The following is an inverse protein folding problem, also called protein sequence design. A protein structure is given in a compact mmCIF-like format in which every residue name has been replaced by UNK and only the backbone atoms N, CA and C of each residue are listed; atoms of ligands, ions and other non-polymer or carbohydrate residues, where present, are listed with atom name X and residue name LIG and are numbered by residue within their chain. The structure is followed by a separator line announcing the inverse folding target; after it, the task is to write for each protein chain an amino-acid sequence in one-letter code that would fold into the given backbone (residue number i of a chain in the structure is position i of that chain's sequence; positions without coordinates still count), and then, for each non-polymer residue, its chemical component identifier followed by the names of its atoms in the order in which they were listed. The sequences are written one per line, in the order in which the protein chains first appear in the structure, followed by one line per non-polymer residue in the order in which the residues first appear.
data_IF_995630083291
#
_entry.id   IF_995630083291
#
_cell.length_a   1.000
_cell.length_b   1.000
_cell.length_c   1.000
_cell.angle_alpha   90.00
_cell.angle_beta   90.00
_cell.angle_gamma   90.00
#
_symmetry.space_group_name_H-M   'P 1'
#
loop_
_entity.id
_entity.type
_entity.pdbx_description
1 polymer ?
#
# COMPACT_ATOMS: atom_id res chain seq x y z
N UNK A 1 -29.29 62.01 3.12
CA UNK A 1 -29.17 60.60 4.00
C UNK A 1 -29.08 59.35 2.82
N UNK A 2 -27.84 59.44 2.45
CA UNK A 2 -27.14 58.45 1.66
C UNK A 2 -25.74 57.65 1.88
N UNK A 3 -25.24 58.22 2.59
CA UNK A 3 -23.71 58.01 3.50
C UNK A 3 -23.67 56.95 4.69
N UNK A 4 -25.10 56.45 5.00
CA UNK A 4 -24.58 55.46 5.99
C UNK A 4 -24.84 54.24 5.68
N UNK A 5 -25.28 53.69 4.59
CA UNK A 5 -25.29 52.86 3.60
C UNK A 5 -24.46 52.16 3.49
N UNK A 6 -23.78 52.52 2.82
CA UNK A 6 -22.36 52.54 1.89
C UNK A 6 -21.11 52.07 3.23
N UNK A 7 -21.13 52.54 4.13
CA UNK A 7 -20.32 52.27 5.33
C UNK A 7 -20.42 50.85 6.03
N UNK A 8 -21.77 49.81 6.45
CA UNK A 8 -22.48 49.31 6.69
C UNK A 8 -21.85 48.14 5.65
N UNK A 9 -22.51 48.75 4.53
CA UNK A 9 -21.63 47.76 3.73
C UNK A 9 -20.71 46.92 3.83
N UNK A 10 -19.18 48.25 3.71
CA UNK A 10 -18.38 47.54 3.87
C UNK A 10 -17.90 46.92 4.94
N UNK A 11 -18.19 47.62 6.15
CA UNK A 11 -17.94 46.85 7.61
C UNK A 11 -18.32 45.20 7.01
N UNK A 12 -19.56 44.94 6.90
CA UNK A 12 -19.97 43.80 6.77
C UNK A 12 -18.78 42.68 5.48
N UNK A 13 -18.70 43.42 4.23
CA UNK A 13 -17.72 43.01 3.63
C UNK A 13 -16.61 42.49 4.43
N UNK A 14 -16.01 43.53 5.01
CA UNK A 14 -14.75 43.44 6.03
C UNK A 14 -14.79 42.42 6.49
N UNK A 15 -15.75 42.04 7.44
CA UNK A 15 -16.39 41.00 8.11
C UNK A 15 -16.28 39.69 7.82
N UNK A 16 -17.13 39.78 7.05
CA UNK A 16 -17.17 38.48 6.06
C UNK A 16 -15.63 38.25 5.64
N UNK A 17 -14.59 39.45 4.96
CA UNK A 17 -13.30 39.00 4.53
C UNK A 17 -12.39 37.73 5.87
N UNK A 18 -12.41 38.77 6.80
CA UNK A 18 -11.91 38.57 7.51
C UNK A 18 -12.33 37.00 8.49
N UNK A 19 -13.53 36.61 8.55
CA UNK A 19 -14.06 35.35 8.71
C UNK A 19 -13.74 34.15 7.92
N UNK A 20 -14.05 34.54 6.81
CA UNK A 20 -12.88 33.40 5.63
C UNK A 20 -11.65 33.37 5.67
N UNK A 21 -10.81 34.74 6.06
CA UNK A 21 -9.44 34.60 5.90
C UNK A 21 -8.68 33.68 7.47
N UNK A 22 -9.86 34.23 8.24
CA UNK A 22 -9.64 33.35 9.81
C UNK A 22 -9.74 31.88 9.84
N UNK A 23 -10.93 31.38 8.66
CA UNK A 23 -11.27 30.05 8.54
C UNK A 23 -10.20 29.22 7.98
N UNK A 24 -10.28 30.19 6.77
CA UNK A 24 -9.03 29.33 6.10
C UNK A 24 -7.55 29.16 6.76
N UNK A 25 -7.31 30.30 7.56
CA UNK A 25 -5.70 29.91 8.27
C UNK A 25 -5.73 29.35 8.91
N UNK A 26 -7.35 28.93 9.63
CA UNK A 26 -7.48 27.99 11.14
C UNK A 26 -7.13 26.25 10.33
N UNK A 27 -8.25 26.41 8.92
CA UNK A 27 -7.97 24.82 8.79
C UNK A 27 -6.72 24.96 7.92
N UNK A 28 -5.79 25.75 7.19
CA UNK A 28 -4.06 25.47 7.05
C UNK A 28 -3.07 25.24 8.37
N UNK A 29 -3.80 25.90 9.31
CA UNK A 29 -2.78 25.93 10.29
C UNK A 29 -3.05 24.45 11.23
N UNK A 30 -4.63 24.08 11.47
CA UNK A 30 -4.64 22.98 12.19
C UNK A 30 -5.00 21.86 11.25
N UNK A 31 -5.43 21.74 10.26
CA UNK A 31 -5.95 20.98 9.38
C UNK A 31 -4.24 20.16 8.81
N UNK A 32 -3.21 20.73 8.61
CA UNK A 32 -2.12 20.49 8.81
C UNK A 32 -1.59 19.50 10.12
N UNK A 33 -2.45 19.78 10.82
CA UNK A 33 -2.46 19.15 12.20
C UNK A 33 -3.34 17.85 12.40
N UNK A 34 -4.31 17.97 12.03
CA UNK A 34 -5.53 16.50 11.99
C UNK A 34 -4.93 15.57 10.52
N UNK A 35 -3.72 16.16 9.81
CA UNK A 35 -3.29 15.29 9.13
C UNK A 35 -1.38 14.48 9.88
N UNK A 36 -1.10 14.62 10.63
CA UNK A 36 -0.03 14.41 11.50
C UNK A 36 -0.10 13.59 12.04
N UNK A 37 0.79 12.18 12.86
CA UNK A 37 1.39 11.65 13.33
C UNK A 37 0.22 10.67 14.28
N UNK A 38 -0.21 9.35 13.61
CA UNK A 38 -0.52 8.31 14.09
C UNK A 38 0.54 7.67 13.47
N UNK A 39 1.27 6.83 14.21
CA UNK A 39 2.54 6.00 14.06
C UNK A 39 1.73 4.83 14.64
N UNK A 40 0.40 4.64 14.26
CA UNK A 40 -0.01 2.77 14.01
C UNK A 40 0.86 2.06 12.84
N UNK A 41 1.94 2.12 13.27
CA UNK A 41 2.41 0.29 12.88
C UNK A 41 1.42 -0.73 13.73
N UNK A 42 0.54 -0.91 12.47
CA UNK A 42 0.14 -2.07 12.50
C UNK A 42 1.30 -2.89 12.98
N UNK A 43 1.97 -3.97 14.11
CA UNK A 43 2.99 -4.05 14.04
C UNK A 43 2.76 -5.72 13.19
N UNK A 44 2.91 -5.41 11.89
CA UNK A 44 3.24 -6.47 11.12
C UNK A 44 4.76 -6.89 11.51
N UNK A 45 4.33 -8.01 12.40
CA UNK A 45 5.36 -8.84 13.02
C UNK A 45 5.59 -9.66 11.84
N UNK A 46 6.84 -9.52 11.35
CA UNK A 46 7.59 -10.07 9.99
C UNK A 46 8.24 -10.85 11.39
N UNK A 47 8.41 -11.67 11.32
CA UNK A 47 9.50 -12.89 12.49
C UNK A 47 10.28 -13.21 11.06
N UNK A 48 11.02 -11.81 11.64
CA UNK A 48 12.43 -12.49 10.82
C UNK A 48 12.83 -13.44 11.81
N UNK A 49 12.60 -14.97 11.21
CA UNK A 49 13.79 -16.12 11.73
C UNK A 49 14.85 -16.20 10.92
N UNK A 50 15.55 -14.67 11.96
CA UNK A 50 16.89 -14.62 11.82
C UNK A 50 17.69 -15.72 13.44
N UNK A 51 17.88 -16.54 13.18
CA UNK A 51 18.22 -17.23 14.05
C UNK A 51 19.69 -16.00 14.90
N UNK A 52 20.12 -16.53 15.96
CA UNK A 52 20.11 -15.84 16.97
C UNK A 52 22.07 -15.79 16.19
N UNK A 53 22.80 -14.48 16.18
CA UNK A 53 23.77 -14.22 15.67
C UNK A 53 24.64 -14.71 16.77
N UNK A 54 25.45 -15.14 16.17
CA UNK A 54 26.61 -16.02 17.57
C UNK A 54 27.47 -14.56 17.82
N UNK A 55 28.14 -14.95 19.40
CA UNK A 55 28.84 -14.33 19.90
C UNK A 55 30.21 -14.53 19.20
N UNK A 56 31.06 -13.35 19.16
CA UNK A 56 32.38 -13.78 18.92
C UNK A 56 33.48 -13.82 19.67
N UNK A 57 34.24 -15.32 19.65
CA UNK A 57 34.68 -15.66 20.59
C UNK A 57 35.45 -17.07 20.75
N UNK A 58 36.62 -17.43 19.93
CA UNK A 58 37.87 -18.67 20.18
C UNK A 58 37.42 -19.45 19.21
N UNK A 59 38.35 -20.08 18.30
CA UNK A 59 38.24 -21.08 17.10
C UNK A 59 38.80 -22.40 18.54
N UNK A 60 37.80 -23.50 18.61
CA UNK A 60 38.65 -24.95 18.73
C UNK A 60 38.00 -25.99 17.75
N UNK A 61 38.94 -26.53 17.11
CA UNK A 61 39.04 -27.30 16.19
C UNK A 61 38.92 -29.16 16.58
N UNK A 62 38.06 -29.80 15.76
CA UNK A 62 37.44 -31.58 15.76
C UNK A 62 36.41 -31.44 16.87
N UNK A 63 35.81 -32.63 16.02
CA UNK A 63 35.82 -34.27 15.24
C UNK A 63 34.27 -34.46 14.68
N UNK A 64 34.52 -35.40 13.85
CA UNK A 64 33.51 -35.55 12.57
C UNK A 64 32.29 -36.31 13.93
N UNK A 65 30.90 -36.55 13.07
CA UNK A 65 29.96 -37.61 13.21
C UNK A 65 29.08 -37.32 12.31
N UNK A 66 28.96 -38.34 10.81
CA UNK A 66 28.17 -38.71 10.29
C UNK A 66 27.01 -38.98 10.91
N UNK A 67 25.99 -38.33 10.35
CA UNK A 67 24.37 -38.69 10.96
C UNK A 67 23.73 -37.73 9.74
N UNK A 68 22.80 -37.93 8.82
CA UNK A 68 22.23 -37.39 8.05
C UNK A 68 20.75 -36.72 9.09
N UNK A 69 20.50 -35.45 8.90
CA UNK A 69 19.33 -35.12 9.08
C UNK A 69 19.24 -33.99 7.77
N UNK A 70 18.38 -34.66 6.93
CA UNK A 70 17.27 -34.14 5.96
C UNK A 70 17.32 -32.70 6.07
N UNK A 71 17.68 -31.42 5.50
CA UNK A 71 17.35 -30.41 5.46
C UNK A 71 16.03 -29.73 5.82
N UNK A 72 15.32 -29.50 6.68
CA UNK A 72 14.13 -29.18 6.73
C UNK A 72 13.21 -28.50 5.56
N UNK A 73 12.73 -28.86 4.74
CA UNK A 73 12.01 -28.20 3.88
C UNK A 73 10.49 -27.51 4.76
N UNK A 74 10.72 -27.01 5.25
CA UNK A 74 9.70 -26.27 6.71
C UNK A 74 8.53 -26.59 5.82
N UNK A 75 7.69 -27.51 6.16
CA UNK A 75 6.57 -27.87 6.19
C UNK A 75 5.72 -26.51 5.64
N UNK A 76 5.45 -26.59 4.71
CA UNK A 76 4.24 -25.69 4.44
C UNK A 76 2.84 -25.59 5.13
N UNK A 77 2.74 -25.08 6.23
CA UNK A 77 1.80 -24.82 7.44
C UNK A 77 0.65 -24.45 6.68
N UNK A 78 -0.25 -24.71 6.17
CA UNK A 78 -2.01 -24.34 5.69
C UNK A 78 -2.28 -23.71 6.68
N UNK A 79 -2.98 -22.52 6.54
CA UNK A 79 -3.53 -21.62 7.18
C UNK A 79 -4.91 -22.68 7.89
N UNK A 80 -4.83 -22.36 9.67
CA UNK A 80 -5.60 -23.08 9.58
C UNK A 80 -7.29 -22.26 9.56
N UNK A 81 -8.80 -23.12 9.93
CA UNK A 81 -9.69 -22.15 9.26
C UNK A 81 -9.78 -21.08 10.19
N UNK A 82 -9.28 -20.68 11.29
CA UNK A 82 -9.78 -19.80 12.41
C UNK A 82 -8.71 -18.63 11.97
N UNK A 83 -7.88 -19.23 11.14
CA UNK A 83 -6.74 -18.01 10.28
C UNK A 83 -7.30 -17.40 9.40
N UNK A 84 -7.56 -18.51 8.57
CA UNK A 84 -8.21 -17.88 7.20
C UNK A 84 -9.63 -17.20 7.13
N UNK A 85 -10.53 -17.35 8.25
CA UNK A 85 -11.21 -16.51 9.09
C UNK A 85 -10.97 -15.04 9.25
N UNK A 86 -9.91 -14.84 10.04
CA UNK A 86 -9.70 -13.56 9.68
C UNK A 86 -9.01 -12.41 8.76
N UNK A 87 -8.64 -13.71 7.98
CA UNK A 87 -7.54 -12.96 6.63
C UNK A 87 -9.02 -12.51 6.23
N UNK A 88 -10.09 -13.22 6.01
CA UNK A 88 -11.73 -12.85 4.80
C UNK A 88 -12.04 -11.50 5.54
N UNK A 89 -11.95 -11.49 6.83
CA UNK A 89 -13.13 -10.70 7.64
C UNK A 89 -11.90 -9.95 7.17
N UNK A 90 -10.93 -9.61 7.53
CA UNK A 90 -10.08 -8.39 7.23
C UNK A 90 -9.87 -7.71 5.44
N UNK A 91 -10.43 -9.07 4.86
CA UNK A 91 -10.08 -8.46 3.47
C UNK A 91 -11.68 -8.01 3.47
N UNK A 92 -12.85 -8.23 3.62
CA UNK A 92 -14.13 -7.37 4.34
C UNK A 92 -14.04 -6.08 4.44
N UNK A 93 -13.25 -6.12 5.60
CA UNK A 93 -13.16 -5.28 5.97
C UNK A 93 -12.49 -3.55 5.30
N UNK A 94 -11.11 -3.84 4.95
CA UNK A 94 -10.67 -3.01 4.07
C UNK A 94 -11.45 -2.82 2.58
N UNK A 95 -12.58 -3.77 2.43
CA UNK A 95 -13.47 -3.49 0.99
C UNK A 95 -14.44 -2.16 1.59
N UNK A 96 -15.06 -2.51 2.58
CA UNK A 96 -15.75 -1.47 3.11
C UNK A 96 -15.16 -0.09 3.35
N UNK A 97 -14.21 -0.03 3.75
CA UNK A 97 -13.37 0.90 4.04
C UNK A 97 -13.16 1.52 2.59
N UNK A 98 -12.41 0.79 1.44
CA UNK A 98 -12.34 1.32 0.08
C UNK A 98 -13.62 2.09 -0.40
N UNK A 99 -14.64 1.54 -0.93
CA UNK A 99 -15.78 1.80 -0.98
C UNK A 99 -16.68 2.63 -0.35
N UNK A 100 -16.51 3.31 0.96
CA UNK A 100 -16.57 4.22 1.75
C UNK A 100 -15.85 5.46 1.41
N UNK A 101 -14.40 5.70 1.19
CA UNK A 101 -13.64 6.57 0.78
C UNK A 101 -14.12 6.56 -0.70
N UNK A 102 -14.18 5.96 -1.84
CA UNK A 102 -14.42 6.29 -2.96
C UNK A 102 -15.62 6.36 -3.48
N UNK A 103 -16.76 6.40 -2.47
CA UNK A 103 -18.10 7.46 -2.82
C UNK A 103 -17.94 8.53 -2.26
N UNK A 104 -17.36 8.74 -1.30
CA UNK A 104 -17.10 10.03 -0.06
C UNK A 104 -16.51 10.62 -1.50
N UNK A 105 -15.34 10.46 -2.09
CA UNK A 105 -14.83 11.58 -3.39
C UNK A 105 -15.31 11.04 -4.74
N UNK A 106 -16.04 10.37 -5.10
CA UNK A 106 -17.14 10.97 -5.93
C UNK A 106 -17.67 11.76 -6.08
N UNK A 107 -18.69 11.99 -4.97
CA UNK A 107 -19.38 12.90 -4.48
C UNK A 107 -18.66 14.85 -4.31
N UNK A 108 -17.43 14.54 -3.95
CA UNK A 108 -16.00 15.67 -3.89
C UNK A 108 -15.81 15.83 -5.28
N UNK A 109 -15.71 14.92 -5.93
CA UNK A 109 -15.27 15.34 -7.89
C UNK A 109 -13.82 15.22 -7.79
N UNK A 110 -12.83 14.94 -6.77
CA UNK A 110 -11.24 14.81 -7.05
C UNK A 110 -11.06 13.44 -6.76
N UNK A 111 -9.64 12.70 -7.79
CA UNK A 111 -9.50 11.85 -7.34
C UNK A 111 -8.14 12.21 -6.08
N UNK A 112 -8.45 11.91 -5.16
CA UNK A 112 -8.22 11.84 -3.83
C UNK A 112 -6.56 10.62 -3.70
N UNK A 113 -5.71 11.34 -2.83
CA UNK A 113 -4.32 10.15 -2.86
C UNK A 113 -5.16 9.23 -1.49
N UNK A 114 -6.10 9.73 -0.78
CA UNK A 114 -7.44 8.44 -0.34
C UNK A 114 -8.06 7.62 -0.60
N UNK A 115 -8.39 7.72 -1.97
CA UNK A 115 -8.55 6.67 -2.99
C UNK A 115 -7.93 5.80 -3.32
N UNK A 116 -6.93 6.05 -3.51
CA UNK A 116 -5.40 5.37 -3.96
C UNK A 116 -4.84 4.53 -2.81
N UNK A 117 -4.37 5.24 -1.56
CA UNK A 117 -4.24 4.02 -0.13
C UNK A 117 -5.47 2.97 -0.29
N UNK A 118 -6.44 3.71 -0.11
CA UNK A 118 -7.48 2.52 0.02
C UNK A 118 -8.25 1.75 -0.98
N UNK A 119 -7.88 1.82 -1.79
CA UNK A 119 -7.62 0.86 -3.22
C UNK A 119 -7.02 -0.07 -2.93
N UNK A 120 -5.28 0.32 -2.72
CA UNK A 120 -4.20 -0.48 -1.96
C UNK A 120 -4.13 -1.48 -1.24
N UNK A 121 -5.11 -0.91 -0.20
CA UNK A 121 -5.33 -1.57 0.94
C UNK A 121 -5.97 -2.70 0.64
N UNK A 122 -7.07 -2.72 0.18
CA UNK A 122 -8.19 -3.56 -0.14
C UNK A 122 -8.05 -4.45 -1.21
N UNK A 123 -6.91 -4.19 -2.35
CA UNK A 123 -6.44 -5.15 -3.29
C UNK A 123 -5.46 -6.32 -2.68
N UNK A 124 -4.57 -5.49 -1.93
CA UNK A 124 -3.59 -6.64 -1.03
C UNK A 124 -4.07 -7.45 0.21
N UNK A 125 -4.85 -6.56 0.91
CA UNK A 125 -5.64 -7.42 1.40
C UNK A 125 -6.53 -8.82 0.86
N UNK A 126 -7.06 -8.39 -0.41
CA UNK A 126 -7.77 -9.62 -0.99
C UNK A 126 -6.92 -10.45 -1.71
N UNK A 127 -5.56 -10.33 -2.60
CA UNK A 127 -4.36 -10.82 -2.56
C UNK A 127 -3.84 -11.77 -1.29
N UNK A 128 -4.36 -11.18 -0.46
CA UNK A 128 -3.52 -12.26 1.06
C UNK A 128 -4.35 -13.22 1.16
N UNK A 129 -5.42 -12.78 1.46
CA UNK A 129 -6.80 -13.70 1.62
C UNK A 129 -6.28 -14.90 0.71
N UNK A 130 -6.57 -14.75 -0.63
CA UNK A 130 -7.07 -15.78 -1.45
C UNK A 130 -5.55 -16.22 -1.48
N UNK A 131 -4.24 -15.74 -1.18
CA UNK A 131 -3.10 -16.77 -1.36
C UNK A 131 -2.90 -17.38 -0.40
N UNK A 132 -3.53 -17.29 1.23
CA UNK A 132 -3.68 -18.11 1.84
C UNK A 132 -4.76 -19.43 1.99
N UNK A 133 -5.84 -19.53 1.14
CA UNK A 133 -6.91 -19.76 0.45
C UNK A 133 -6.28 -21.01 -0.20
N UNK A 134 -5.28 -20.42 -1.11
CA UNK A 134 -5.13 -21.54 -2.16
C UNK A 134 -3.59 -22.22 -1.83
N UNK A 135 -3.27 -21.89 -0.51
CA UNK A 135 -2.17 -22.61 0.46
C UNK A 135 -0.73 -21.97 -0.65
N UNK A 136 -1.08 -20.95 -0.96
CA UNK A 136 0.63 -20.53 -1.15
C UNK A 136 1.48 -19.97 -0.25
N UNK A 137 2.73 -19.39 -0.30
CA UNK A 137 3.41 -19.19 0.53
C UNK A 137 3.27 -17.87 1.09
N UNK A 138 3.33 -17.26 2.45
CA UNK A 138 3.23 -16.57 2.96
C UNK A 138 3.70 -15.42 3.13
N UNK A 139 4.86 -15.24 1.58
CA UNK A 139 5.45 -14.21 1.55
C UNK A 139 4.79 -13.25 0.29
N UNK A 140 5.35 -12.03 -0.01
CA UNK A 140 4.72 -11.03 -1.23
C UNK A 140 4.74 -11.81 -2.43
N UNK A 141 3.41 -11.81 -2.83
CA UNK A 141 4.30 -12.39 -3.99
C UNK A 141 3.95 -11.45 -5.08
N UNK A 142 3.94 -11.80 -6.59
CA UNK A 142 4.11 -11.16 -7.78
C UNK A 142 2.97 -10.23 -8.02
N UNK A 143 1.44 -10.48 -7.81
CA UNK A 143 0.42 -9.64 -7.78
C UNK A 143 0.34 -8.67 -6.94
N UNK A 144 1.04 -8.41 -5.69
CA UNK A 144 0.74 -7.57 -4.59
C UNK A 144 2.42 -6.51 -5.50
N UNK A 145 3.61 -7.03 -5.56
CA UNK A 145 4.30 -6.45 -6.00
C UNK A 145 4.34 -6.30 -7.00
N UNK A 146 3.70 -6.19 -8.06
CA UNK A 146 2.98 -5.40 -8.76
C UNK A 146 2.09 -3.94 -8.65
N UNK A 147 1.21 -4.32 -7.80
CA UNK A 147 0.41 -3.05 -7.67
C UNK A 147 0.93 -2.36 -6.63
N UNK A 148 2.09 -2.68 -5.55
CA UNK A 148 3.32 -1.77 -4.74
C UNK A 148 4.05 -1.11 -5.87
N UNK A 149 4.37 -1.20 -6.87
CA UNK A 149 5.38 -0.57 -8.33
C UNK A 149 4.21 0.32 -8.74
N UNK A 150 2.56 0.09 -8.90
CA UNK A 150 1.98 1.14 -9.99
C UNK A 150 1.53 2.01 -8.26
N UNK A 151 0.93 1.56 -7.70
CA UNK A 151 0.79 2.34 -6.38
C UNK A 151 2.25 3.42 -6.22
N UNK A 152 3.42 3.08 -5.73
CA UNK A 152 4.32 3.87 -5.76
C UNK A 152 4.56 5.01 -6.96
N UNK A 153 4.21 4.50 -8.21
CA UNK A 153 4.00 5.52 -9.38
C UNK A 153 3.19 6.32 -8.95
N UNK A 154 1.90 6.06 -8.54
CA UNK A 154 0.77 6.99 -8.53
C UNK A 154 1.46 8.19 -7.49
N UNK A 155 2.05 7.73 -6.30
CA UNK A 155 2.30 8.29 -5.56
C UNK A 155 3.32 9.29 -5.63
N UNK A 156 4.25 9.06 -6.82
CA UNK A 156 5.57 9.85 -6.70
C UNK A 156 5.02 10.71 -7.63
N UNK A 157 3.78 10.50 -8.94
CA UNK A 157 3.22 11.89 -8.91
C UNK A 157 2.38 12.80 -8.67
N UNK A 158 1.86 12.24 -7.82
CA UNK A 158 1.05 13.12 -6.66
C UNK A 158 2.01 13.95 -5.96
N UNK A 159 3.06 13.39 -5.69
CA UNK A 159 3.82 14.26 -4.63
C UNK A 159 4.93 15.25 -5.56
N UNK A 160 4.88 15.15 -6.59
CA UNK A 160 5.65 16.00 -8.48
C UNK A 160 4.76 16.91 -8.64
N UNK A 161 3.46 16.76 -8.41
CA UNK A 161 2.73 17.74 -8.39
C UNK A 161 2.46 19.04 -7.26
N UNK A 162 2.60 18.19 -5.94
CA UNK A 162 2.32 19.40 -5.17
C UNK A 162 3.88 19.61 -4.40
N UNK A 163 4.87 19.24 -5.08
CA UNK A 163 6.17 19.66 -4.74
C UNK A 163 6.21 20.69 -5.87
N UNK A 164 6.18 20.99 -6.89
CA UNK A 164 5.93 22.00 -8.27
C UNK A 164 5.13 23.05 -7.32
N UNK A 165 3.98 22.38 -6.84
CA UNK A 165 3.26 23.45 -6.02
C UNK A 165 3.87 24.40 -5.07
N UNK A 166 4.74 23.91 -4.52
CA UNK A 166 5.83 24.19 -3.01
C UNK A 166 5.12 24.23 -2.12
N UNK A 167 3.75 22.98 -2.26
CA UNK A 167 3.32 22.41 -0.61
C UNK A 167 3.94 21.23 -0.24
N UNK A 168 4.75 20.82 -0.28
CA UNK A 168 5.70 20.33 0.06
C UNK A 168 7.02 20.32 -0.18
N UNK A 169 8.17 19.88 0.48
CA UNK A 169 9.74 19.72 0.62
C UNK A 169 9.93 18.92 -0.47
N UNK A 170 11.30 18.84 -1.24
CA UNK A 170 11.97 18.12 -1.67
C UNK A 170 12.51 16.96 -1.37
N UNK A 171 12.68 16.73 0.20
CA UNK A 171 12.97 15.22 0.83
C UNK A 171 11.43 14.70 0.55
N UNK A 172 11.47 15.23 0.83
CA UNK A 172 9.37 14.14 0.56
C UNK A 172 9.10 13.61 -1.15
N UNK A 173 10.02 14.38 -1.97
CA UNK A 173 9.76 14.08 -3.40
C UNK A 173 10.60 12.53 -3.76
N UNK A 174 12.03 13.52 -2.84
CA UNK A 174 13.41 11.94 -2.79
C UNK A 174 12.57 10.85 -2.14
N UNK A 175 12.12 11.05 -1.19
CA UNK A 175 11.41 9.55 -0.68
C UNK A 175 10.64 8.89 -1.34
N UNK A 176 9.50 9.48 -1.86
CA UNK A 176 8.39 8.93 -2.90
C UNK A 176 9.36 7.99 -3.91
N UNK A 177 10.33 9.00 -4.95
CA UNK A 177 11.50 8.23 -5.57
C UNK A 177 12.02 7.17 -5.34
N UNK A 178 12.79 7.26 -3.95
CA UNK A 178 13.37 5.99 -3.11
C UNK A 178 12.14 5.02 -3.39
N UNK A 179 11.05 5.14 -2.78
CA UNK A 179 10.10 4.11 -2.71
C UNK A 179 9.63 3.25 -4.19
N UNK A 180 9.92 3.98 -5.18
CA UNK A 180 9.16 3.78 -6.17
C UNK A 180 10.33 2.81 -6.41
N UNK A 181 11.49 3.01 -6.78
CA UNK A 181 12.85 1.69 -7.02
C UNK A 181 12.22 0.78 -5.65
N UNK A 182 12.44 0.75 -4.95
CA UNK A 182 12.27 -0.08 -3.82
C UNK A 182 11.54 -1.26 -4.38
N UNK A 183 9.88 -0.59 -4.89
CA UNK A 183 8.96 -1.17 -5.19
C UNK A 183 8.86 -1.73 -6.99
N UNK A 184 9.87 -1.42 -7.59
CA UNK A 184 10.80 -1.86 -8.87
C UNK A 184 11.48 -3.32 -8.67
N UNK A 185 12.43 -2.80 -7.60
CA UNK A 185 13.50 -3.91 -7.16
C UNK A 185 12.35 -5.26 -6.80
N UNK A 186 11.67 -5.18 -5.79
CA UNK A 186 10.35 -6.29 -5.03
C UNK A 186 9.80 -6.59 -6.34
N UNK A 187 9.28 -5.65 -7.34
CA UNK A 187 8.49 -6.51 -8.59
C UNK A 187 9.79 -7.48 -9.44
N UNK A 188 10.84 -7.22 -9.80
CA UNK A 188 11.14 -7.68 -10.54
C UNK A 188 12.39 -9.09 -9.74
N UNK A 189 12.16 -8.77 -8.37
CA UNK A 189 12.77 -10.66 -7.79
C UNK A 189 11.97 -11.27 -7.62
N UNK A 190 10.48 -10.57 -7.36
CA UNK A 190 9.14 -11.80 -7.82
C UNK A 190 8.82 -12.08 -8.68
N UNK A 191 9.33 -11.46 -10.13
CA UNK A 191 9.06 -11.52 -11.08
C UNK A 191 10.08 -12.86 -11.82
N UNK A 192 10.81 -12.83 -11.14
CA UNK A 192 12.09 -14.42 -11.38
C UNK A 192 11.15 -15.31 -10.87
N UNK A 193 10.36 -15.62 -10.29
CA UNK A 193 9.88 -16.42 -9.81
C UNK A 193 8.48 -17.09 -10.53
N UNK A 194 8.08 -16.37 -11.38
CA UNK A 194 6.62 -16.08 -12.80
C UNK A 194 7.58 -17.29 -13.71
N UNK A 195 6.92 -18.12 -13.87
CA UNK A 195 7.15 -18.90 -15.42
C UNK A 195 6.86 -18.39 -16.87
N UNK A 196 5.60 -17.99 -16.63
CA UNK A 196 5.12 -17.63 -17.81
C UNK A 196 4.91 -15.60 -18.41
N UNK A 197 5.88 -15.60 -18.45
CA UNK A 197 6.31 -14.22 -18.43
C UNK A 197 5.10 -13.31 -19.48
N UNK A 198 5.02 -14.21 -20.98
CA UNK A 198 4.13 -13.35 -21.52
C UNK A 198 2.80 -13.61 -20.89
N UNK A 199 1.99 -14.64 -20.16
CA UNK A 199 1.10 -14.59 -20.24
C UNK A 199 0.38 -13.91 -18.68
N UNK A 200 1.91 -13.24 -18.28
CA UNK A 200 1.94 -12.27 -16.90
C UNK A 200 1.61 -10.37 -17.34
N UNK A 201 2.65 -10.57 -18.45
CA UNK A 201 2.61 -8.98 -19.39
C UNK A 201 1.09 -9.02 -20.16
N UNK A 202 0.32 -10.02 -20.51
CA UNK A 202 -0.88 -10.08 -20.82
C UNK A 202 -2.04 -9.87 -19.75
N UNK A 203 -2.17 -10.24 -18.43
CA UNK A 203 -2.72 -10.06 -17.28
C UNK A 203 -2.77 -8.97 -17.10
N UNK A 204 -1.47 -7.94 -16.76
CA UNK A 204 -1.34 -7.20 -15.80
C UNK A 204 -1.43 -6.01 -17.27
N UNK A 205 -1.59 -5.77 -18.26
CA UNK A 205 -2.20 -4.80 -19.59
C UNK A 205 -3.23 -3.99 -18.65
N UNK A 206 -4.27 -4.85 -18.45
CA UNK A 206 -5.80 -4.29 -18.45
C UNK A 206 -5.45 -2.91 -16.77
N UNK A 207 -4.53 -3.44 -15.82
CA UNK A 207 -4.13 -2.82 -14.55
C UNK A 207 -3.10 -1.78 -14.68
N UNK A 208 -2.83 -1.53 -15.81
CA UNK A 208 -1.86 -0.55 -16.14
C UNK A 208 -2.36 1.14 -15.60
N UNK A 209 -3.22 1.34 -15.62
CA UNK A 209 -4.02 2.25 -14.70
C UNK A 209 -4.41 2.45 -14.02
N UNK A 210 -4.01 1.44 -12.97
CA UNK A 210 -4.39 1.02 -11.28
C UNK A 210 -4.33 2.58 -10.45
N UNK A 211 -5.31 2.81 -9.97
CA UNK A 211 -6.35 1.52 -9.12
C UNK A 211 -7.49 1.55 -9.85
N UNK A 212 -7.78 2.26 -11.59
CA UNK A 212 -8.80 1.86 -11.96
C UNK A 212 -9.19 0.86 -12.74
N UNK A 213 -10.55 0.67 -12.79
CA UNK A 213 -10.96 -0.54 -13.11
C UNK A 213 -10.44 -1.75 -12.57
N UNK A 214 -10.21 -1.59 -11.31
CA UNK A 214 -9.51 -3.19 -10.88
C UNK A 214 -10.37 -4.15 -10.60
N UNK A 215 -10.63 -5.43 -11.16
CA UNK A 215 -11.87 -6.37 -10.86
C UNK A 215 -11.45 -7.83 -10.31
N UNK A 216 -11.91 -8.05 -9.37
CA UNK A 216 -11.18 -9.23 -8.49
C UNK A 216 -11.24 -10.40 -9.38
N UNK A 217 -11.98 -10.58 -10.55
CA UNK A 217 -11.08 -11.47 -12.03
C UNK A 217 -9.46 -10.88 -12.63
N UNK A 218 -9.50 -10.08 -12.40
CA UNK A 218 -8.19 -9.32 -13.01
C UNK A 218 -7.07 -9.44 -11.39
N UNK A 219 -7.53 -9.22 -10.18
CA UNK A 219 -6.67 -10.37 -9.14
C UNK A 219 -6.29 -11.42 -8.91
N UNK A 220 -7.71 -12.09 -9.56
CA UNK A 220 -7.59 -13.56 -9.64
C UNK A 220 -6.35 -14.47 -10.04
N UNK A 221 -6.53 -13.52 -11.84
CA UNK A 221 -6.09 -13.87 -12.94
C UNK A 221 -4.12 -13.96 -12.47
N UNK A 222 -3.77 -12.60 -11.70
CA UNK A 222 -2.90 -12.50 -10.90
C UNK A 222 -2.58 -13.39 -10.61
N UNK A 223 -3.02 -13.71 -9.47
CA UNK A 223 -2.37 -14.69 -8.72
C UNK A 223 -2.40 -15.75 -9.15
N UNK A 224 -3.08 -16.39 -10.35
CA UNK A 224 -3.59 -17.97 -10.67
C UNK A 224 -1.83 -18.10 -11.60
N UNK A 225 -0.95 -16.86 -11.82
CA UNK A 225 -0.16 -17.08 -12.16
C UNK A 225 1.21 -16.79 -11.72
N UNK A 226 1.12 -16.95 -9.95
CA UNK A 226 1.99 -17.36 -9.79
C UNK A 226 2.22 -18.70 -8.46
N UNK A 227 1.08 -19.51 -9.19
CA UNK A 227 1.18 -20.61 -8.65
C UNK A 227 2.03 -21.80 -9.48
N UNK A 228 2.94 -22.26 -8.57
CA UNK A 228 4.04 -23.53 -8.92
C UNK A 228 2.36 -24.77 -9.46
N UNK A 229 2.45 -24.54 -11.05
CA UNK A 229 1.95 -25.49 -11.58
C UNK A 229 2.19 -26.88 -11.45
N UNK A 230 1.57 -27.83 -10.64
CA UNK A 230 1.75 -29.29 -10.35
C UNK A 230 2.71 -29.62 -11.39
N UNK A 231 3.67 -30.81 -10.44
CA UNK A 231 4.36 -31.34 -11.28
C UNK A 231 3.22 -31.92 -12.81
N UNK A 232 3.73 -31.70 -14.01
CA UNK A 232 3.55 -32.54 -15.20
C UNK A 232 4.23 -33.97 -15.03
#
# INVERSE_FOLDING_TARGET
MALEGDKRILVIAFLVSLTVSLVVNLIYVYGGQLCGGGKENIPIVIQETRGPAGTPGTPTRRRGGEGGGMGGFGMRQSATPELLALYKERAALYEKYANTVIEAEKAAGKDSMDVLKASFARDKAKLTYWRREADMRQMTGAAEAFLQYKFAGKVLKYTDVMYKAGVIQSDKLNLASSDLIDARIQLEEALLRIRDKAAWEKATKPLENYPINVTDELLRGLLALEQPRAPR
#
